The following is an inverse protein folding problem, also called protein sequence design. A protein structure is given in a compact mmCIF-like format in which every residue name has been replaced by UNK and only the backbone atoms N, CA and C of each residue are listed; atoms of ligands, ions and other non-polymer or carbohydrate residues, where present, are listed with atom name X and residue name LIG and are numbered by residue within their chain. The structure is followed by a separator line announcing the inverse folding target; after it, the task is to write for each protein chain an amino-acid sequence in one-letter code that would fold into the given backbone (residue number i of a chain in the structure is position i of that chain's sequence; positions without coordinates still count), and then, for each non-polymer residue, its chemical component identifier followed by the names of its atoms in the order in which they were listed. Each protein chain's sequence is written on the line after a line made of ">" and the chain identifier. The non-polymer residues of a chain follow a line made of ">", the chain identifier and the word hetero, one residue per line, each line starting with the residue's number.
data_IF_870750892819
#
_entry.id   IF_870750892819
#
_cell.length_a   1.000
_cell.length_b   1.000
_cell.length_c   1.000
_cell.angle_alpha   90.00
_cell.angle_beta   90.00
_cell.angle_gamma   90.00
#
_symmetry.space_group_name_H-M   'P 1'
#
loop_
_entity.id
_entity.type
_entity.pdbx_description
1 polymer ?
#
# COMPACT_ATOMS: atom_id res chain seq x y z
N UNK A 1 42.42 6.18 28.75
CA UNK A 1 41.10 5.97 28.18
C UNK A 1 40.80 7.13 27.42
N UNK A 2 40.73 6.46 25.94
CA UNK A 2 40.27 7.01 24.60
C UNK A 2 38.96 7.16 25.02
N UNK A 3 38.21 8.28 25.13
CA UNK A 3 36.47 8.32 24.53
C UNK A 3 35.79 7.71 23.64
N UNK A 4 35.32 7.38 23.11
CA UNK A 4 34.44 7.11 21.95
C UNK A 4 34.07 8.18 21.68
N UNK A 5 34.74 8.61 20.02
CA UNK A 5 34.40 9.25 19.04
C UNK A 5 32.69 9.21 18.98
N UNK A 6 31.95 10.47 18.97
CA UNK A 6 30.81 10.70 18.91
C UNK A 6 30.48 10.24 17.28
N UNK A 7 29.55 9.48 16.83
CA UNK A 7 29.47 9.35 15.59
C UNK A 7 28.89 10.04 15.03
N UNK A 8 29.36 11.28 14.29
CA UNK A 8 28.65 11.91 13.71
C UNK A 8 27.66 11.46 12.96
N UNK A 9 26.48 11.28 12.89
CA UNK A 9 25.32 10.55 11.91
C UNK A 9 24.98 11.86 10.94
N UNK A 10 25.45 11.71 10.57
CA UNK A 10 24.77 12.46 8.67
C UNK A 10 23.61 13.47 9.51
N UNK A 11 23.98 14.81 10.23
CA UNK A 11 23.01 15.43 10.12
C UNK A 11 22.95 16.87 9.72
N UNK A 12 22.72 16.86 8.11
CA UNK A 12 22.15 17.74 6.84
C UNK A 12 21.09 17.45 6.60
N UNK A 13 20.82 18.42 6.08
CA UNK A 13 19.60 18.91 5.22
C UNK A 13 19.44 18.06 4.34
N UNK A 14 19.96 17.61 3.32
CA UNK A 14 19.73 16.72 2.46
C UNK A 14 18.93 15.12 3.16
N UNK A 15 19.24 14.28 4.12
CA UNK A 15 18.96 13.37 4.69
C UNK A 15 16.99 13.52 5.44
N UNK A 16 17.62 14.56 5.68
CA UNK A 16 16.34 15.51 6.33
C UNK A 16 15.38 14.60 4.74
N UNK A 17 15.55 15.99 3.59
CA UNK A 17 14.70 15.77 2.72
C UNK A 17 14.31 14.34 1.77
N UNK A 18 15.37 13.62 2.66
CA UNK A 18 15.73 11.90 2.08
C UNK A 18 13.91 11.14 2.74
N UNK A 19 14.15 11.20 3.77
CA UNK A 19 13.14 10.98 5.01
C UNK A 19 11.64 11.38 4.63
N UNK A 20 11.72 12.51 4.25
CA UNK A 20 10.53 13.16 3.63
C UNK A 20 9.78 12.89 2.25
N UNK A 21 10.73 12.33 1.23
CA UNK A 21 10.23 11.82 0.26
C UNK A 21 10.40 10.51 0.53
N UNK A 22 10.53 9.68 1.53
CA UNK A 22 10.25 7.88 1.84
C UNK A 22 8.94 8.67 2.43
N UNK A 23 8.68 8.81 3.54
CA UNK A 23 6.75 9.20 3.98
C UNK A 23 6.02 9.47 3.47
N UNK A 24 6.32 10.71 2.35
CA UNK A 24 5.57 11.02 1.04
C UNK A 24 5.35 9.88 -0.13
N UNK A 25 5.94 9.03 -0.83
CA UNK A 25 6.65 7.45 -1.27
C UNK A 25 5.53 6.92 -0.50
N UNK A 26 5.81 6.29 0.70
CA UNK A 26 4.39 5.52 1.16
C UNK A 26 3.15 5.75 1.68
N UNK A 27 2.60 7.41 1.89
CA UNK A 27 1.34 7.67 1.63
C UNK A 27 0.75 7.43 0.12
N UNK A 28 1.35 7.84 -0.89
CA UNK A 28 1.31 7.64 -2.04
C UNK A 28 1.19 6.17 -2.78
N UNK A 29 2.05 5.29 -2.35
CA UNK A 29 2.09 4.29 -2.76
C UNK A 29 0.90 3.22 -2.19
N UNK A 30 0.62 3.56 -0.98
CA UNK A 30 -0.18 2.44 -0.18
C UNK A 30 -1.76 3.16 -0.83
N UNK A 31 -2.03 4.60 -1.15
CA UNK A 31 -3.26 5.01 -1.50
C UNK A 31 -3.41 4.49 -3.41
N UNK A 32 -2.53 4.38 -3.96
CA UNK A 32 -2.73 3.62 -5.53
C UNK A 32 -2.81 2.40 -5.39
N UNK A 33 -1.92 2.10 -4.29
CA UNK A 33 -2.17 0.37 -4.69
C UNK A 33 -3.50 -0.21 -3.53
N UNK A 34 -3.80 0.34 -2.27
CA UNK A 34 -5.57 0.32 -1.96
C UNK A 34 -6.60 0.39 -3.10
N UNK A 35 -6.18 1.72 -3.99
CA UNK A 35 -7.38 1.80 -4.79
C UNK A 35 -7.13 0.66 -6.10
N UNK A 36 -5.84 0.25 -6.23
CA UNK A 36 -5.81 -0.57 -7.49
C UNK A 36 -6.23 -2.04 -7.01
N UNK A 37 -6.00 -2.29 -5.54
CA UNK A 37 -6.68 -3.40 -5.06
C UNK A 37 -8.23 -3.70 -5.39
N UNK A 38 -9.26 -2.53 -4.88
CA UNK A 38 -10.97 -2.45 -4.45
C UNK A 38 -10.75 -2.69 -6.24
N UNK A 39 -10.68 -1.77 -7.59
CA UNK A 39 -10.87 -1.80 -8.66
C UNK A 39 -10.69 -3.32 -9.13
N UNK A 40 -9.64 -3.84 -8.81
CA UNK A 40 -9.30 -5.54 -9.60
C UNK A 40 -10.17 -6.16 -9.04
N UNK A 41 -10.54 -5.95 -7.68
CA UNK A 41 -11.64 -7.22 -6.65
C UNK A 41 -12.80 -6.90 -7.08
N UNK A 42 -12.82 -5.67 -7.31
CA UNK A 42 -14.72 -5.43 -8.28
C UNK A 42 -14.63 -5.84 -9.79
N UNK A 43 -13.64 -5.75 -10.34
CA UNK A 43 -13.34 -6.46 -11.58
C UNK A 43 -13.86 -7.69 -11.45
N UNK A 44 -12.88 -8.60 -10.32
CA UNK A 44 -12.53 -9.95 -10.25
C UNK A 44 -14.29 -10.37 -10.32
N UNK A 45 -15.29 -9.29 -9.04
CA UNK A 45 -16.64 -10.11 -8.87
C UNK A 45 -17.22 -9.89 -9.88
N UNK A 46 -17.49 -8.47 -10.70
CA UNK A 46 -18.39 -8.60 -11.86
C UNK A 46 -17.84 -9.73 -12.72
N UNK A 47 -16.73 -9.79 -13.48
CA UNK A 47 -16.10 -11.13 -14.38
C UNK A 47 -16.99 -12.22 -13.71
N UNK A 48 -16.71 -12.97 -12.63
CA UNK A 48 -17.26 -14.03 -11.78
C UNK A 48 -18.75 -14.07 -12.37
N UNK A 49 -19.47 -13.53 -11.45
CA UNK A 49 -20.76 -12.84 -11.82
C UNK A 49 -21.45 -12.84 -13.30
N UNK A 50 -20.65 -12.14 -14.51
CA UNK A 50 -21.11 -12.06 -15.88
C UNK A 50 -21.12 -13.36 -16.68
N UNK A 51 -19.83 -14.44 -16.06
CA UNK A 51 -19.47 -15.60 -16.90
C UNK A 51 -19.70 -16.22 -16.04
N UNK A 52 -20.84 -16.90 -14.99
CA UNK A 52 -21.59 -17.66 -14.35
C UNK A 52 -23.20 -17.23 -14.83
N UNK A 53 -23.79 -16.44 -14.83
CA UNK A 53 -24.99 -15.97 -15.86
C UNK A 53 -25.01 -16.28 -16.83
N UNK A 54 -23.76 -16.69 -18.16
CA UNK A 54 -24.07 -16.94 -19.57
C UNK A 54 -23.47 -18.47 -19.34
N UNK A 55 -23.21 -19.35 -18.55
CA UNK A 55 -23.27 -20.41 -18.29
C UNK A 55 -24.47 -21.56 -17.43
N UNK A 56 -25.30 -20.82 -17.42
CA UNK A 56 -26.51 -21.55 -16.76
C UNK A 56 -26.90 -22.79 -17.43
N UNK A 57 -26.11 -23.74 -16.56
CA UNK A 57 -26.40 -25.31 -17.60
C UNK A 57 -25.95 -26.13 -18.72
N UNK A 58 -24.84 -25.12 -19.25
CA UNK A 58 -23.89 -25.37 -20.23
C UNK A 58 -22.33 -25.86 -19.42
N UNK A 59 -21.99 -27.23 -20.13
CA UNK A 59 -20.99 -28.00 -19.71
C UNK A 59 -20.09 -27.96 -20.80
N UNK A 60 -19.04 -27.23 -21.33
CA UNK A 60 -18.38 -27.26 -22.38
C UNK A 60 -16.58 -27.63 -21.69
N UNK A 61 -16.21 -28.18 -22.62
CA UNK A 61 -14.73 -29.48 -22.25
C UNK A 61 -15.26 -30.12 -21.35
N UNK A 62 -16.22 -30.51 -20.64
CA UNK A 62 -16.48 -31.07 -19.33
C UNK A 62 -16.10 -30.18 -18.23
N UNK A 63 -16.14 -28.70 -18.45
CA UNK A 63 -16.64 -27.84 -17.19
C UNK A 63 -17.46 -27.03 -16.84
N UNK A 64 -18.00 -27.18 -15.65
CA UNK A 64 -19.03 -26.42 -15.72
C UNK A 64 -18.69 -24.91 -15.77
N UNK A 65 -19.91 -24.36 -16.35
CA UNK A 65 -19.87 -22.71 -15.83
C UNK A 65 -18.88 -22.03 -15.09
N UNK A 66 -19.55 -22.23 -13.62
CA UNK A 66 -18.58 -22.04 -12.35
C UNK A 66 -17.32 -22.06 -12.43
N UNK A 67 -17.07 -23.33 -13.02
CA UNK A 67 -15.47 -23.84 -13.03
C UNK A 67 -14.37 -22.93 -13.85
N UNK A 68 -15.49 -22.49 -15.43
CA UNK A 68 -14.67 -21.18 -15.52
C UNK A 68 -14.66 -20.23 -15.95
N UNK A 69 -15.60 -19.45 -15.26
CA UNK A 69 -15.55 -18.36 -14.89
C UNK A 69 -15.08 -17.72 -13.69
N UNK A 70 -14.71 -19.11 -12.45
CA UNK A 70 -13.49 -19.30 -11.62
C UNK A 70 -11.97 -18.89 -11.96
N UNK A 71 -12.28 -19.81 -13.45
CA UNK A 71 -10.13 -19.85 -14.08
C UNK A 71 -10.10 -18.44 -14.66
N UNK A 72 -11.05 -17.66 -15.15
CA UNK A 72 -11.18 -15.93 -15.39
C UNK A 72 -10.81 -15.81 -14.37
N UNK A 73 -11.99 -15.25 -13.51
CA UNK A 73 -11.86 -14.53 -12.17
C UNK A 73 -11.14 -14.36 -11.34
N UNK A 74 -10.40 -15.47 -10.79
CA UNK A 74 -9.64 -15.83 -9.71
C UNK A 74 -8.21 -15.22 -9.60
N UNK A 75 -7.89 -15.11 -10.85
CA UNK A 75 -6.12 -14.43 -10.75
C UNK A 75 -6.30 -13.04 -10.51
N UNK A 76 -7.37 -12.47 -11.05
CA UNK A 76 -7.51 -11.17 -10.84
C UNK A 76 -8.16 -11.02 -9.27
N UNK A 77 -8.48 -11.65 -9.02
CA UNK A 77 -8.57 -11.24 -7.33
C UNK A 77 -7.78 -11.62 -6.51
N UNK A 78 -6.80 -12.68 -7.13
CA UNK A 78 -5.65 -12.62 -6.14
C UNK A 78 -4.94 -11.76 -6.25
N UNK A 79 -4.21 -11.11 -7.75
CA UNK A 79 -3.61 -9.59 -7.74
C UNK A 79 -4.59 -9.00 -6.79
N UNK A 80 -5.52 -8.87 -6.64
CA UNK A 80 -6.23 -7.63 -5.69
C UNK A 80 -5.74 -8.01 -4.18
N UNK A 81 -5.82 -9.45 -3.65
CA UNK A 81 -4.84 -9.77 -2.66
C UNK A 81 -3.80 -9.27 -2.05
N UNK A 82 -2.72 -9.48 -3.52
CA UNK A 82 -1.97 -9.39 -3.30
C UNK A 82 -1.54 -7.93 -3.21
N UNK A 83 -2.14 -6.50 -3.85
CA UNK A 83 -1.65 -5.71 -3.68
C UNK A 83 -2.35 -4.95 -2.45
N UNK A 84 -3.53 -5.10 -1.69
CA UNK A 84 -3.46 -5.57 -0.24
C UNK A 84 -2.83 -5.87 0.82
N UNK A 85 -1.96 -6.60 0.57
CA UNK A 85 -0.74 -7.51 0.90
C UNK A 85 0.52 -6.22 0.98
N UNK A 86 0.59 -5.76 -0.17
CA UNK A 86 1.53 -5.00 -0.56
C UNK A 86 1.53 -3.67 0.06
N UNK A 87 0.18 -2.88 -0.13
CA UNK A 87 -0.71 -1.75 1.11
C UNK A 87 0.12 -1.82 2.72
N UNK A 88 -0.19 -3.29 3.13
CA UNK A 88 0.02 -3.47 4.53
C UNK A 88 1.68 -3.07 4.67
N UNK A 89 2.65 -4.11 3.83
CA UNK A 89 3.46 -3.89 4.52
C UNK A 89 4.33 -2.28 4.02
N UNK A 90 3.84 -1.68 2.83
CA UNK A 90 3.74 0.05 3.16
C UNK A 90 3.74 1.14 4.16
N UNK A 91 2.79 0.32 4.84
CA UNK A 91 1.94 1.05 6.06
C UNK A 91 3.22 0.40 7.43
N UNK A 92 3.36 -0.66 7.44
CA UNK A 92 4.41 -1.56 8.36
C UNK A 92 5.60 -0.71 8.45
N UNK A 93 5.97 -0.48 6.99
CA UNK A 93 7.61 -0.01 6.76
C UNK A 93 7.13 1.81 7.51
N UNK A 94 6.24 2.37 6.95
CA UNK A 94 5.97 3.52 7.59
C UNK A 94 6.15 4.06 8.82
N UNK A 95 5.29 3.22 9.54
CA UNK A 95 4.99 2.80 10.91
C UNK A 95 6.85 2.76 11.37
N UNK A 96 7.49 1.89 10.90
CA UNK A 96 8.54 1.76 11.43
C UNK A 96 9.66 2.82 11.64
N UNK A 97 9.66 3.33 10.24
CA UNK A 97 9.86 4.66 9.69
C UNK A 97 10.21 5.93 10.92
N UNK A 98 8.67 6.35 11.15
CA UNK A 98 8.12 7.25 12.40
C UNK A 98 8.85 6.46 13.72
N UNK A 99 8.58 5.34 13.92
CA UNK A 99 9.25 4.96 15.10
C UNK A 99 10.68 5.20 15.54
N UNK A 100 11.32 4.56 14.51
CA UNK A 100 12.54 4.75 14.82
C UNK A 100 13.57 6.09 14.04
N UNK A 101 13.17 6.48 13.07
CA UNK A 101 13.82 7.93 12.68
C UNK A 101 12.77 9.56 12.96
N UNK A 102 11.70 9.72 13.53
CA UNK A 102 11.22 10.61 13.78
C UNK A 102 11.82 11.44 15.07
N UNK A 103 11.87 10.37 16.01
CA UNK A 103 12.82 11.29 17.33
C UNK A 103 14.11 11.80 16.88
N UNK A 104 14.66 11.00 16.34
CA UNK A 104 16.21 11.70 15.63
C UNK A 104 15.98 12.78 14.83
N UNK A 105 14.83 13.16 13.99
CA UNK A 105 14.37 14.06 13.39
C UNK A 105 13.79 15.46 14.30
N UNK A 106 12.95 14.74 15.06
CA UNK A 106 12.27 16.17 16.15
C UNK A 106 13.90 16.63 16.74
N UNK A 107 14.38 15.68 17.06
CA UNK A 107 16.02 16.52 17.89
C UNK A 107 16.69 17.21 16.62
N UNK A 108 16.99 17.05 15.88
CA UNK A 108 16.60 17.83 14.59
C UNK A 108 16.48 19.03 13.91
N UNK A 109 15.19 19.46 15.08
CA UNK A 109 14.56 20.77 15.08
C UNK A 109 13.31 20.04 14.10
N UNK A 110 13.18 18.62 13.27
CA UNK A 110 11.62 19.01 12.43
C UNK A 110 10.77 18.62 13.01
N UNK A 111 9.60 19.50 13.18
CA UNK A 111 8.53 19.08 13.67
C UNK A 111 7.26 18.78 12.49
N UNK A 112 6.99 17.71 11.95
CA UNK A 112 6.56 17.42 11.44
C UNK A 112 6.24 17.70 10.13
N UNK A 113 5.70 16.98 8.89
CA UNK A 113 5.04 17.47 7.69
C UNK A 113 3.25 17.78 8.85
N UNK A 114 3.17 19.14 8.31
CA UNK A 114 1.78 19.75 8.92
C UNK A 114 1.30 19.18 7.82
N UNK A 115 0.17 18.51 9.13
CA UNK A 115 -1.30 17.61 9.07
C UNK A 115 -1.68 18.70 8.34
N UNK A 116 -2.58 18.97 6.44
CA UNK A 116 -3.22 19.94 6.40
C UNK A 116 -4.34 20.06 7.27
N UNK A 117 -4.15 21.42 7.80
CA UNK A 117 -5.50 21.98 8.91
C UNK A 117 -6.75 21.78 7.47
N UNK A 118 -7.04 20.52 7.55
CA UNK A 118 -8.69 20.55 7.02
C UNK A 118 -9.41 20.73 8.14
N UNK A 119 -9.46 22.43 8.52
CA UNK A 119 -10.78 22.32 8.86
C UNK A 119 -12.33 23.08 8.13
N UNK A 120 -13.20 21.83 8.31
CA UNK A 120 -14.28 21.89 7.67
C UNK A 120 -14.73 23.34 7.99
N UNK A 121 -15.03 24.64 7.28
CA UNK A 121 -15.85 25.62 7.93
C UNK A 121 -16.79 25.46 7.57
N UNK A 122 -17.64 24.99 8.61
CA UNK A 122 -19.26 25.04 8.73
C UNK A 122 -20.00 26.27 8.32
#
# INVERSE_FOLDING_TARGET
>A
MTQPASKSFFVGADALTDNLALIEWCENSRRILHAGALELGICASELDAKLRTVSGGLSVGGLSGRRRANQVSRPIGQASEALVVASQYIITASNRFVAAFDPELSAAGYRGARKPDFKFKA
#
